data_IF_870016647511
#
_entry.id   IF_870016647511
#
_cell.length_a   1.000
_cell.length_b   1.000
_cell.length_c   1.000
_cell.angle_alpha   90.00
_cell.angle_beta   90.00
_cell.angle_gamma   90.00
#
_symmetry.space_group_name_H-M   'P 1'
#
loop_
_entity.id
_entity.type
_entity.pdbx_description
1 polymer ?
#
# COMPACT_ATOMS: atom_id res chain seq x y z
N UNK A 1 19.47 -1.79 2.35
CA UNK A 1 18.23 -1.62 1.49
C UNK A 1 18.40 -2.88 0.34
N UNK A 2 17.35 -3.46 0.08
CA UNK A 2 17.06 -4.80 -0.19
C UNK A 2 16.64 -4.64 -2.18
N UNK A 3 16.56 -2.94 -1.93
CA UNK A 3 16.11 -2.43 -3.54
C UNK A 3 14.77 -3.36 -4.51
N UNK A 4 14.30 -4.45 -3.78
CA UNK A 4 12.73 -5.01 -4.02
C UNK A 4 11.88 -3.79 -3.87
N UNK A 5 10.91 -3.61 -4.91
CA UNK A 5 10.04 -2.67 -4.12
C UNK A 5 8.55 -3.84 -4.40
N UNK A 6 8.87 -5.04 -4.46
CA UNK A 6 7.56 -5.92 -4.33
C UNK A 6 7.15 -6.21 -2.48
N UNK A 7 5.72 -6.06 -2.56
CA UNK A 7 5.16 -5.95 -1.20
C UNK A 7 5.39 -6.92 -0.34
N UNK A 8 5.97 -6.88 0.91
CA UNK A 8 5.47 -8.30 2.03
C UNK A 8 4.26 -8.50 2.71
N UNK A 9 3.98 -9.28 2.86
CA UNK A 9 2.96 -10.07 3.44
C UNK A 9 2.13 -8.97 4.96
N UNK A 10 3.33 -8.21 5.75
CA UNK A 10 3.11 -7.59 6.39
C UNK A 10 2.35 -6.09 5.39
N UNK A 11 3.41 -5.84 4.51
CA UNK A 11 2.81 -4.13 3.61
C UNK A 11 1.54 -4.43 3.58
N UNK A 12 0.79 -5.54 2.87
CA UNK A 12 -0.44 -5.65 2.21
C UNK A 12 -1.47 -5.41 3.79
N UNK A 13 -0.73 -6.14 4.89
CA UNK A 13 -1.70 -6.72 6.55
C UNK A 13 -1.76 -4.91 6.82
N UNK A 14 -0.77 -4.03 6.63
CA UNK A 14 -0.75 -2.96 7.50
C UNK A 14 -1.70 -1.78 6.44
N UNK A 15 -1.48 -1.65 4.97
CA UNK A 15 -2.37 -1.35 4.03
C UNK A 15 -4.05 -1.46 4.54
N UNK A 16 -4.37 -2.64 4.15
CA UNK A 16 -6.02 -3.04 4.28
C UNK A 16 -6.06 -2.61 6.19
N UNK A 17 -5.22 -2.57 6.96
CA UNK A 17 -5.85 -2.00 8.20
C UNK A 17 -5.86 -0.62 8.07
N UNK A 18 -4.82 0.19 7.51
CA UNK A 18 -4.95 1.68 7.35
C UNK A 18 -6.20 1.93 6.69
N UNK A 19 -6.43 1.27 5.14
CA UNK A 19 -8.35 1.62 4.49
C UNK A 19 -9.16 1.69 5.11
N UNK A 20 -9.30 0.20 6.18
CA UNK A 20 -10.89 0.48 7.00
C UNK A 20 -10.62 1.30 8.08
N UNK A 21 -9.78 1.83 8.71
CA UNK A 21 -9.11 3.26 9.72
C UNK A 21 -9.87 4.29 8.64
N UNK A 22 -9.16 4.33 7.57
CA UNK A 22 -9.53 5.94 6.52
C UNK A 22 -10.90 5.82 6.50
N UNK A 23 -11.91 4.82 6.22
CA UNK A 23 -13.20 4.58 5.77
C UNK A 23 -13.68 5.04 7.01
N UNK A 24 -13.97 4.37 7.79
CA UNK A 24 -14.32 4.57 9.30
C UNK A 24 -14.27 6.12 9.95
N UNK A 25 -13.01 6.84 9.00
CA UNK A 25 -12.77 8.32 9.30
C UNK A 25 -13.54 9.01 8.18
N UNK A 26 -13.93 8.72 7.26
CA UNK A 26 -14.29 9.68 6.04
C UNK A 26 -13.26 9.99 5.37
N UNK A 27 -11.65 9.64 5.43
CA UNK A 27 -10.62 9.94 5.22
C UNK A 27 -9.97 8.66 4.39
N UNK A 28 -10.55 8.67 2.96
CA UNK A 28 -9.93 7.38 1.75
C UNK A 28 -8.27 7.42 2.32
N UNK A 29 -7.63 6.28 1.93
CA UNK A 29 -6.79 5.88 1.73
C UNK A 29 -6.34 5.65 0.04
N UNK A 30 -5.81 6.65 -0.86
CA UNK A 30 -6.24 6.41 -1.91
C UNK A 30 -4.42 5.20 -2.81
N UNK A 31 -3.71 5.09 -1.75
CA UNK A 31 -2.70 4.36 -2.42
C UNK A 31 -1.66 4.05 -1.32
N UNK A 32 -0.73 3.15 -1.75
CA UNK A 32 0.50 2.67 -0.77
C UNK A 32 1.60 2.52 -1.43
N UNK A 33 2.49 3.39 -2.19
CA UNK A 33 3.59 3.48 -2.83
C UNK A 33 4.85 2.54 -2.24
N UNK A 34 5.50 1.60 -2.90
CA UNK A 34 6.25 1.13 -2.10
C UNK A 34 8.00 1.62 -3.01
N UNK A 35 8.61 2.23 -2.61
CA UNK A 35 9.47 2.80 -3.72
C UNK A 35 10.95 1.88 -3.33
N UNK A 36 11.87 1.99 -4.57
CA UNK A 36 12.95 1.57 -4.73
C UNK A 36 13.98 1.63 -5.50
N UNK A 37 14.56 2.75 -5.42
CA UNK A 37 15.72 3.61 -6.10
C UNK A 37 14.56 4.01 -7.53
N UNK A 38 14.48 3.34 -8.55
CA UNK A 38 13.88 4.09 -9.81
C UNK A 38 12.77 3.65 -9.71
N UNK A 39 12.42 2.28 -9.02
CA UNK A 39 11.19 1.05 -9.46
C UNK A 39 10.42 1.93 -8.49
N UNK A 40 8.92 1.03 -8.73
CA UNK A 40 7.92 1.53 -7.62
C UNK A 40 7.08 0.34 -7.96
N UNK A 41 6.00 0.16 -6.79
CA UNK A 41 5.00 -0.83 -7.21
C UNK A 41 3.73 0.04 -6.02
N UNK A 42 2.81 0.33 -7.06
CA UNK A 42 1.56 0.98 -6.13
C UNK A 42 0.60 -0.30 -5.62
N UNK A 43 0.09 0.07 -4.62
CA UNK A 43 -0.76 -0.95 -4.16
C UNK A 43 -2.66 -1.08 -4.34
N UNK A 44 -2.70 0.41 -5.03
CA UNK A 44 -3.73 0.38 -5.52
C UNK A 44 -4.05 -0.31 -6.85
N UNK A 45 -3.37 -0.28 -7.83
CA UNK A 45 -2.66 -0.38 -9.11
C UNK A 45 -2.56 -2.37 -9.19
N UNK A 46 -2.31 -2.50 -8.19
CA UNK A 46 -2.71 -3.99 -7.97
C UNK A 46 -3.32 -5.00 -7.40
N UNK A 47 -4.69 -3.66 -6.96
CA UNK A 47 -5.95 -3.68 -6.58
C UNK A 47 -5.87 -4.70 -5.25
N UNK A 48 -5.52 -4.19 -4.19
CA UNK A 48 -4.57 -4.28 -2.48
C UNK A 48 -5.80 -3.27 -2.16
N UNK A 49 -5.90 -1.65 -3.02
CA UNK A 49 -6.98 -0.74 -2.29
C UNK A 49 -7.85 -1.11 -3.18
N UNK A 50 -8.90 -0.66 -2.74
CA UNK A 50 -10.36 -0.52 -3.87
C UNK A 50 -10.52 1.39 -4.37
#
# INVERSE_FOLDING_TARGET
>A
PSGNPEPSREDIRITRQLVDAGETMGIPVHDHLIIAGTEHTSLAERGVID
#
